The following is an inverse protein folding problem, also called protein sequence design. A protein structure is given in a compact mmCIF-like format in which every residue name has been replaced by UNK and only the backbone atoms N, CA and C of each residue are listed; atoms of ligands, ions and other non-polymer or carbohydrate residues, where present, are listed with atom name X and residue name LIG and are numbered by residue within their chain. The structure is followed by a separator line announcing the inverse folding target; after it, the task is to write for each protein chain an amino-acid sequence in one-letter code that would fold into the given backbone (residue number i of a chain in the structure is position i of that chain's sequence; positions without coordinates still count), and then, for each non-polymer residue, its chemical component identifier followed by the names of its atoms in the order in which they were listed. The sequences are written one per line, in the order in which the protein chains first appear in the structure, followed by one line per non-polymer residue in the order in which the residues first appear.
data_IF_491388154169
#
_entry.id   IF_491388154169
#
_cell.length_a   1.000
_cell.length_b   1.000
_cell.length_c   1.000
_cell.angle_alpha   90.00
_cell.angle_beta   90.00
_cell.angle_gamma   90.00
#
_symmetry.space_group_name_H-M   'P 1'
#
loop_
_entity.id
_entity.type
_entity.pdbx_description
1 polymer ?
#
# COMPACT_ATOMS: atom_id res chain seq x y z
N UNK A 1 33.86 25.19 -42.11
CA UNK A 1 32.61 24.68 -41.59
C UNK A 1 33.11 23.81 -40.73
N UNK A 2 32.46 24.61 -39.65
CA UNK A 2 32.63 24.19 -37.91
C UNK A 2 31.55 23.24 -37.70
N UNK A 3 31.76 22.01 -37.28
CA UNK A 3 31.07 21.19 -36.44
C UNK A 3 30.81 21.55 -35.33
N UNK A 4 29.26 22.14 -34.83
CA UNK A 4 28.93 22.14 -33.33
C UNK A 4 28.44 21.23 -32.93
N UNK A 5 29.32 20.48 -32.17
CA UNK A 5 28.85 19.44 -31.14
C UNK A 5 28.89 19.87 -29.89
N UNK A 6 27.31 19.50 -30.42
CA UNK A 6 26.31 19.88 -29.51
C UNK A 6 26.68 19.02 -28.33
N UNK A 7 27.35 19.15 -26.87
CA UNK A 7 27.79 18.70 -25.69
C UNK A 7 26.23 18.16 -25.28
N UNK A 8 25.66 17.26 -25.80
CA UNK A 8 24.90 16.59 -24.71
C UNK A 8 24.86 16.14 -23.92
N UNK A 9 24.21 16.50 -22.29
CA UNK A 9 24.81 15.27 -21.15
C UNK A 9 24.75 14.08 -21.69
N UNK A 10 25.38 13.09 -21.16
CA UNK A 10 25.31 11.56 -21.23
C UNK A 10 23.65 11.60 -20.47
N UNK A 11 23.62 11.36 -21.17
CA UNK A 11 21.93 10.26 -20.45
C UNK A 11 22.55 9.76 -19.44
N UNK A 12 21.63 9.96 -17.88
CA UNK A 12 21.94 9.31 -16.32
C UNK A 12 21.66 7.92 -16.70
N UNK A 13 22.54 6.85 -16.53
CA UNK A 13 22.28 5.39 -16.53
C UNK A 13 21.73 4.50 -14.99
N UNK A 14 21.64 5.62 -14.45
CA UNK A 14 20.71 5.23 -13.12
C UNK A 14 18.99 5.72 -13.41
N UNK A 15 18.54 4.39 -12.74
CA UNK A 15 17.14 4.76 -12.98
C UNK A 15 16.77 5.61 -12.01
N UNK A 16 15.59 6.61 -11.91
CA UNK A 16 14.80 7.22 -11.21
C UNK A 16 14.01 7.14 -10.85
N UNK A 17 13.91 6.51 -8.93
CA UNK A 17 12.89 5.90 -8.25
C UNK A 17 12.21 7.15 -7.86
N UNK A 18 11.09 7.25 -7.30
CA UNK A 18 10.40 8.77 -6.79
C UNK A 18 9.47 8.27 -6.14
N UNK A 19 9.67 8.69 -4.48
CA UNK A 19 8.72 8.34 -3.11
C UNK A 19 8.22 9.07 -2.74
N UNK A 20 7.14 8.89 -2.30
CA UNK A 20 6.77 10.56 -1.36
C UNK A 20 5.17 9.58 0.13
N UNK A 21 5.76 10.04 1.23
CA UNK A 21 6.60 10.87 1.83
C UNK A 21 7.79 9.98 2.27
N UNK A 22 8.79 10.08 2.84
CA UNK A 22 10.00 9.55 2.94
C UNK A 22 8.83 8.50 4.39
N UNK A 23 9.30 7.12 4.39
CA UNK A 23 8.68 5.97 5.67
C UNK A 23 9.65 4.76 5.01
N UNK A 24 9.50 4.09 6.30
CA UNK A 24 10.15 2.50 6.86
C UNK A 24 9.69 2.15 5.66
N UNK A 25 8.42 1.78 4.95
CA UNK A 25 7.91 0.52 3.69
C UNK A 25 8.38 1.08 2.57
N UNK A 26 8.98 2.63 1.95
CA UNK A 26 9.63 3.40 1.11
C UNK A 26 10.65 3.20 0.84
N UNK A 27 11.49 2.80 2.42
CA UNK A 27 13.06 2.64 2.01
C UNK A 27 12.90 0.94 2.10
N UNK A 28 12.13 0.22 2.69
CA UNK A 28 12.53 -1.40 2.42
C UNK A 28 11.95 -1.83 0.71
N UNK A 29 10.86 -0.93 -0.05
CA UNK A 29 10.99 -1.19 -1.12
C UNK A 29 12.03 -0.66 -1.99
N UNK A 30 12.80 0.59 -1.67
CA UNK A 30 13.91 0.89 -2.41
C UNK A 30 15.38 -0.04 -2.30
N UNK A 31 15.48 -0.48 -1.21
CA UNK A 31 16.03 -1.34 -0.78
C UNK A 31 15.85 -2.88 -1.74
N UNK A 32 14.70 -3.66 -2.13
CA UNK A 32 14.09 -4.61 -2.71
C UNK A 32 14.27 -4.26 -4.51
N UNK A 33 14.16 -2.84 -5.01
CA UNK A 33 14.60 -2.46 -5.88
C UNK A 33 16.17 -1.88 -6.22
N UNK A 34 16.98 -1.90 -5.09
CA UNK A 34 18.55 -1.57 -5.19
C UNK A 34 19.43 -2.88 -5.72
N UNK A 35 18.54 -4.18 -4.86
CA UNK A 35 18.81 -5.65 -4.84
C UNK A 35 18.55 -6.31 -6.50
N UNK A 36 17.07 -6.08 -6.64
CA UNK A 36 16.51 -6.67 -8.35
C UNK A 36 17.45 -6.00 -9.15
N UNK A 37 17.55 -4.09 -9.28
CA UNK A 37 18.25 -3.39 -10.41
C UNK A 37 19.85 -3.74 -10.53
N UNK A 38 20.44 -4.74 -9.50
CA UNK A 38 22.34 -4.46 -9.46
C UNK A 38 22.69 -4.89 -10.83
N UNK A 39 23.71 -5.01 -11.40
CA UNK A 39 24.73 -3.29 -11.00
C UNK A 39 24.24 -1.86 -11.14
N UNK A 40 22.99 -2.13 -11.70
CA UNK A 40 22.44 -0.73 -12.51
C UNK A 40 21.96 0.39 -11.15
N UNK A 41 22.61 1.52 -10.95
CA UNK A 41 22.18 2.29 -9.74
C UNK A 41 20.89 2.77 -9.49
N UNK A 42 20.23 2.92 -8.45
CA UNK A 42 18.87 3.77 -8.86
C UNK A 42 18.81 4.87 -7.79
N UNK A 43 18.56 6.12 -8.03
CA UNK A 43 18.32 6.78 -7.55
C UNK A 43 16.99 7.53 -7.07
N UNK A 44 17.25 7.05 -5.79
CA UNK A 44 15.95 7.51 -5.18
C UNK A 44 15.83 9.52 -4.82
N UNK A 45 14.55 9.55 -5.28
CA UNK A 45 14.16 10.93 -5.34
C UNK A 45 13.03 11.08 -4.39
N UNK A 46 12.86 11.42 -3.32
CA UNK A 46 11.59 11.77 -2.40
C UNK A 46 10.78 13.10 -2.62
N UNK A 47 9.15 13.10 -2.83
CA UNK A 47 8.31 14.63 -2.80
C UNK A 47 7.73 15.16 -2.31
N UNK A 48 7.12 16.11 -2.09
CA UNK A 48 6.06 16.49 -0.87
C UNK A 48 4.73 15.87 -1.60
N UNK A 49 3.62 15.32 -1.03
CA UNK A 49 3.07 14.57 -1.75
C UNK A 49 2.05 14.61 -2.64
N UNK A 50 1.90 16.52 -2.85
CA UNK A 50 1.22 17.58 -3.55
C UNK A 50 1.85 19.04 -3.66
N UNK A 51 1.59 19.45 -5.11
CA UNK A 51 1.58 20.85 -4.79
C UNK A 51 3.00 21.24 -6.17
N UNK A 52 3.22 22.34 -6.61
CA UNK A 52 4.10 22.90 -7.55
C UNK A 52 5.70 22.33 -7.14
N UNK A 53 6.07 22.22 -6.00
CA UNK A 53 7.62 22.16 -5.84
C UNK A 53 7.22 20.71 -6.53
N UNK A 54 6.94 19.19 -6.42
CA UNK A 54 7.13 18.20 -6.52
C UNK A 54 6.63 18.20 -7.98
N UNK A 55 5.81 19.08 -8.46
CA UNK A 55 5.87 18.96 -10.22
C UNK A 55 7.24 19.91 -10.89
N UNK A 56 7.50 20.70 -9.92
CA UNK A 56 8.89 21.37 -10.36
C UNK A 56 10.07 20.73 -10.75
N UNK A 57 10.17 19.41 -9.66
CA UNK A 57 11.35 18.38 -9.67
C UNK A 57 10.97 17.41 -10.32
N UNK A 58 9.71 17.00 -10.69
CA UNK A 58 9.54 15.88 -11.94
C UNK A 58 10.22 16.69 -13.20
N UNK A 59 9.90 18.00 -12.81
CA UNK A 59 10.23 18.68 -14.62
C UNK A 59 11.60 18.45 -14.78
N UNK A 60 12.36 18.89 -13.60
CA UNK A 60 13.92 19.37 -13.48
C UNK A 60 14.53 17.28 -13.90
N UNK A 61 13.69 16.38 -13.08
CA UNK A 61 14.09 15.41 -13.42
C UNK A 61 14.38 14.64 -15.16
N UNK A 62 12.97 14.52 -15.67
CA UNK A 62 12.42 14.44 -16.53
C UNK A 62 13.58 15.21 -17.88
N UNK A 63 14.41 17.15 -18.05
CA UNK A 63 15.43 16.97 -18.61
C UNK A 63 16.25 16.28 -18.84
N UNK A 64 17.02 15.46 -17.40
CA UNK A 64 18.04 14.58 -17.10
C UNK A 64 17.73 13.23 -18.34
N UNK A 65 16.69 13.10 -18.39
CA UNK A 65 16.41 11.61 -19.16
C UNK A 65 16.34 10.32 -18.72
N UNK A 66 16.34 10.33 -17.74
CA UNK A 66 16.28 8.98 -17.13
C UNK A 66 15.79 7.73 -17.90
N UNK A 67 16.28 6.52 -18.24
CA UNK A 67 16.22 5.19 -19.19
C UNK A 67 14.47 5.14 -18.69
N UNK A 68 14.60 5.30 -17.40
CA UNK A 68 13.25 4.98 -16.94
C UNK A 68 12.57 5.50 -15.46
N UNK A 69 11.90 5.61 -15.48
CA UNK A 69 10.91 6.27 -13.76
C UNK A 69 10.28 5.04 -12.95
N UNK A 70 10.75 5.16 -11.74
CA UNK A 70 9.90 3.74 -11.01
C UNK A 70 8.68 4.71 -9.84
N UNK A 71 7.33 4.49 -9.99
CA UNK A 71 6.93 5.50 -9.09
C UNK A 71 6.51 5.30 -7.83
N UNK A 72 6.90 4.89 -6.77
CA UNK A 72 6.17 4.41 -5.82
C UNK A 72 5.03 5.64 -4.51
N UNK A 73 3.91 4.74 -5.02
CA UNK A 73 2.62 5.12 -4.02
C UNK A 73 2.43 5.69 -4.93
N UNK A 74 0.98 5.87 -4.36
CA UNK A 74 -0.07 6.69 -5.61
C UNK A 74 -0.34 7.80 -5.81
N UNK A 75 0.46 8.91 -4.84
CA UNK A 75 0.11 10.36 -5.03
C UNK A 75 1.63 10.45 -5.78
N UNK A 76 2.73 9.73 -6.08
CA UNK A 76 3.76 10.30 -7.01
C UNK A 76 3.64 9.84 -8.28
N UNK A 77 2.48 8.46 -8.37
CA UNK A 77 1.76 8.03 -9.71
C UNK A 77 0.72 9.12 -10.51
N UNK A 78 0.16 9.40 -9.62
CA UNK A 78 -1.04 10.75 -9.69
C UNK A 78 -0.07 12.00 -10.41
N UNK A 79 1.07 11.91 -9.87
CA UNK A 79 1.75 13.55 -10.31
C UNK A 79 2.32 13.14 -12.09
N UNK A 80 2.79 12.01 -11.56
CA UNK A 80 3.96 11.34 -12.42
C UNK A 80 3.03 11.26 -14.27
N UNK A 81 1.63 10.42 -14.35
CA UNK A 81 1.21 9.74 -15.33
C UNK A 81 0.64 10.61 -16.28
N UNK A 82 0.18 12.00 -15.51
CA UNK A 82 -0.34 13.06 -16.39
C UNK A 82 0.70 13.86 -16.97
N UNK A 83 2.08 14.28 -16.89
CA UNK A 83 3.38 14.92 -16.74
C UNK A 83 3.97 14.00 -17.68
N UNK A 84 4.38 12.69 -17.52
CA UNK A 84 5.19 11.73 -18.35
C UNK A 84 4.62 11.04 -19.47
N UNK A 85 4.98 11.00 -20.73
CA UNK A 85 3.86 10.63 -21.85
C UNK A 85 5.24 10.18 -23.16
N UNK A 86 6.26 10.21 -22.46
CA UNK A 86 7.37 9.85 -23.65
C UNK A 86 7.84 8.94 -23.01
N UNK A 87 8.77 9.18 -21.41
CA UNK A 87 9.73 7.82 -20.81
C UNK A 87 9.13 6.88 -20.38
N UNK A 88 9.66 5.60 -20.02
CA UNK A 88 8.88 4.53 -19.43
C UNK A 88 8.51 5.28 -18.28
N UNK A 89 7.60 4.28 -17.56
CA UNK A 89 7.26 4.60 -16.35
C UNK A 89 6.89 2.90 -15.43
N UNK A 90 7.20 2.77 -14.50
CA UNK A 90 7.28 1.31 -13.83
C UNK A 90 6.34 1.92 -12.66
N UNK A 91 4.94 1.51 -12.02
CA UNK A 91 5.15 1.86 -10.87
C UNK A 91 5.13 0.47 -9.88
N UNK A 92 5.12 0.87 -8.10
CA UNK A 92 4.53 -0.22 -7.22
C UNK A 92 4.19 0.76 -6.36
N UNK A 93 3.83 -0.22 -5.20
CA UNK A 93 3.16 0.55 -3.87
C UNK A 93 1.85 1.15 -4.29
N UNK A 94 0.93 0.79 -5.27
CA UNK A 94 -0.12 1.82 -5.98
C UNK A 94 -1.06 0.93 -5.11
N UNK A 95 -2.14 1.12 -4.45
CA UNK A 95 -3.37 -0.22 -4.23
C UNK A 95 -4.11 0.06 -5.19
N UNK A 96 -4.14 1.29 -6.12
CA UNK A 96 -5.29 1.33 -7.23
C UNK A 96 -5.20 2.18 -8.14
N UNK A 97 -4.66 1.36 -9.19
CA UNK A 97 -3.81 2.75 -10.52
C UNK A 97 -4.90 3.11 -11.36
N UNK A 98 -5.97 2.75 -10.98
CA UNK A 98 -7.48 3.37 -11.88
C UNK A 98 -7.68 4.57 -11.45
N UNK A 99 -7.52 4.97 -10.88
CA UNK A 99 -7.44 6.46 -10.20
C UNK A 99 -6.91 7.67 -10.13
N UNK A 100 -5.31 7.25 -10.91
CA UNK A 100 -4.54 8.13 -11.11
C UNK A 100 -4.08 8.34 -12.70
N UNK A 101 -4.76 8.13 -13.25
CA UNK A 101 -5.19 8.90 -14.81
C UNK A 101 -3.57 7.68 -15.74
N UNK A 102 -3.38 6.65 -15.14
CA UNK A 102 -2.46 5.71 -15.43
C UNK A 102 -3.50 4.39 -16.34
N UNK A 103 -4.27 3.89 -15.65
CA UNK A 103 -5.40 3.06 -15.80
C UNK A 103 -6.77 3.66 -16.20
N UNK A 104 -7.32 2.68 -16.83
CA UNK A 104 -8.73 2.75 -16.65
C UNK A 104 -9.91 2.11 -16.60
N UNK A 105 -9.72 1.01 -16.80
CA UNK A 105 -10.41 -0.75 -16.41
C UNK A 105 -9.51 -1.45 -15.78
N UNK A 106 -10.04 -2.04 -14.91
CA UNK A 106 -9.54 -2.70 -13.51
C UNK A 106 -9.74 -4.47 -14.42
N UNK A 107 -10.90 -4.50 -15.40
CA UNK A 107 -10.91 -5.67 -15.95
C UNK A 107 -10.12 -5.68 -17.14
N UNK A 108 -9.63 -4.89 -17.60
CA UNK A 108 -8.89 -4.56 -18.53
C UNK A 108 -7.53 -3.92 -18.60
N UNK A 109 -6.58 -4.89 -17.59
CA UNK A 109 -5.19 -4.68 -17.50
C UNK A 109 -4.30 -3.77 -18.01
N UNK A 110 -4.32 -4.63 -19.42
CA UNK A 110 -4.19 -4.21 -20.94
C UNK A 110 -4.13 -2.44 -21.03
N UNK A 111 -5.46 -1.84 -20.75
CA UNK A 111 -5.95 -0.45 -21.23
C UNK A 111 -5.34 0.35 -20.15
N UNK A 112 -4.37 0.56 -20.27
CA UNK A 112 -3.31 1.89 -19.58
C UNK A 112 -2.45 3.07 -20.55
N UNK A 113 -1.55 3.50 -20.06
CA UNK A 113 -1.03 4.63 -20.86
C UNK A 113 -0.08 3.99 -21.53
N UNK A 114 0.53 4.22 -22.78
CA UNK A 114 1.15 3.64 -23.88
C UNK A 114 2.64 3.22 -22.61
N UNK A 115 3.12 3.91 -22.03
CA UNK A 115 4.39 4.56 -21.47
C UNK A 115 4.51 3.97 -20.13
N UNK A 116 3.67 3.56 -19.43
CA UNK A 116 2.97 2.92 -18.15
C UNK A 116 2.57 2.07 -18.02
N UNK A 117 3.37 0.99 -16.97
CA UNK A 117 2.73 -0.42 -16.50
C UNK A 117 3.64 -0.19 -15.02
N UNK A 118 3.29 -1.47 -14.41
CA UNK A 118 2.87 -1.50 -13.19
C UNK A 118 2.49 -2.53 -12.04
N UNK A 119 2.56 -2.80 -11.13
CA UNK A 119 2.35 -3.65 -10.31
C UNK A 119 1.25 -2.47 -8.86
N UNK A 120 -0.06 -2.92 -9.68
CA UNK A 120 -1.40 -2.84 -7.92
C UNK A 120 -1.19 -4.12 -6.86
N UNK A 121 -0.48 -3.15 -6.11
CA UNK A 121 -0.93 -3.65 -4.69
C UNK A 121 -1.61 -3.67 -3.65
N UNK A 122 -3.08 -3.66 -3.64
CA UNK A 122 -3.74 -3.29 -2.56
C UNK A 122 -3.77 -3.83 -1.25
N UNK A 123 -4.40 -3.20 0.07
CA UNK A 123 -3.89 -3.95 1.49
C UNK A 123 -4.50 -5.31 1.37
N UNK A 124 -4.21 -5.97 2.21
CA UNK A 124 -4.21 -7.62 2.23
C UNK A 124 -5.55 -7.75 3.24
N UNK A 125 -6.74 -7.42 3.00
CA UNK A 125 -8.05 -7.30 3.67
C UNK A 125 -8.31 -8.18 3.84
N UNK A 126 -8.43 -9.04 2.68
CA UNK A 126 -9.11 -10.54 2.52
C UNK A 126 -8.63 -11.42 2.98
N UNK A 127 -6.82 -11.88 3.10
CA UNK A 127 -5.79 -12.44 3.79
C UNK A 127 -6.29 -12.28 5.38
N UNK A 128 -5.96 -11.28 5.51
CA UNK A 128 -5.91 -10.91 7.25
C UNK A 128 -7.39 -11.22 7.30
N UNK A 129 -8.90 -11.24 7.17
CA UNK A 129 -9.74 -11.02 7.66
C UNK A 129 -9.80 -12.72 7.63
N UNK A 130 -9.82 -13.81 6.78
CA UNK A 130 -10.13 -15.13 6.41
C UNK A 130 -8.83 -15.88 6.96
N UNK A 131 -7.41 -15.41 7.21
CA UNK A 131 -6.62 -15.89 8.07
C UNK A 131 -6.59 -15.90 9.79
N UNK A 132 -7.26 -14.62 10.34
CA UNK A 132 -7.75 -14.51 11.88
C UNK A 132 -8.84 -15.49 11.91
N UNK A 133 -9.96 -15.17 10.99
CA UNK A 133 -11.10 -16.16 10.98
C UNK A 133 -11.02 -17.35 11.15
N UNK A 134 -9.96 -18.21 10.29
CA UNK A 134 -9.62 -19.78 10.81
C UNK A 134 -8.58 -19.72 11.74
N UNK A 135 -8.18 -18.74 12.58
CA UNK A 135 -7.89 -19.42 14.08
C UNK A 135 -8.10 -18.96 15.39
N UNK A 136 -9.33 -18.11 14.88
CA UNK A 136 -9.90 -17.60 16.54
C UNK A 136 -11.41 -18.10 16.06
N UNK A 137 -12.28 -19.08 14.84
CA UNK A 137 -13.93 -19.12 14.57
C UNK A 137 -13.98 -17.79 14.32
N UNK A 138 -15.51 -18.03 13.67
CA UNK A 138 -16.45 -16.56 13.30
C UNK A 138 -16.69 -15.92 14.69
N UNK A 139 -16.34 -14.66 14.45
CA UNK A 139 -16.38 -13.44 15.82
C UNK A 139 -17.35 -12.13 15.13
N UNK A 140 -17.61 -11.12 15.65
CA UNK A 140 -18.34 -9.78 15.55
C UNK A 140 -16.70 -9.13 15.21
N UNK A 141 -16.58 -8.42 14.25
CA UNK A 141 -15.17 -7.46 13.59
C UNK A 141 -16.06 -6.11 13.79
N UNK A 142 -15.02 -5.28 13.90
CA UNK A 142 -15.09 -3.76 14.23
C UNK A 142 -13.91 -3.28 13.22
N UNK A 143 -14.13 -1.98 12.61
CA UNK A 143 -13.45 -1.11 11.70
C UNK A 143 -13.35 0.01 11.73
N UNK A 144 -12.98 1.57 12.04
CA UNK A 144 -12.79 2.35 11.68
C UNK A 144 -12.00 3.23 10.93
N UNK A 145 -12.65 3.67 10.08
CA UNK A 145 -12.60 4.82 8.84
C UNK A 145 -12.45 6.17 8.87
N UNK A 146 -11.99 6.76 8.11
CA UNK A 146 -12.00 8.08 7.68
C UNK A 146 -13.01 8.53 6.44
N UNK A 147 -14.11 8.81 6.31
CA UNK A 147 -15.02 8.67 5.13
C UNK A 147 -14.42 9.53 3.78
N UNK A 148 -13.55 10.64 4.49
CA UNK A 148 -12.79 11.52 3.53
C UNK A 148 -11.57 11.37 3.31
N UNK A 149 -11.25 10.39 3.50
CA UNK A 149 -9.78 9.56 2.67
C UNK A 149 -10.45 8.33 2.06
N UNK A 150 -10.28 8.67 0.72
CA UNK A 150 -10.66 7.53 -0.27
C UNK A 150 -9.73 6.03 -0.43
N UNK A 151 -8.41 5.86 0.02
CA UNK A 151 -8.07 4.98 0.77
C UNK A 151 -8.68 3.95 2.06
N UNK A 152 -8.85 5.17 3.14
CA UNK A 152 -9.65 4.24 4.02
C UNK A 152 -11.25 3.99 3.70
N UNK A 153 -11.51 4.56 2.70
CA UNK A 153 -13.35 4.16 2.03
C UNK A 153 -13.27 2.82 1.66
N UNK A 154 -11.77 2.64 0.20
CA UNK A 154 -12.02 1.39 -0.43
C UNK A 154 -11.46 0.17 0.60
N UNK A 155 -10.84 0.35 1.53
CA UNK A 155 -10.53 -0.38 2.52
C UNK A 155 -11.58 -0.52 3.43
N UNK A 156 -12.68 0.19 3.85
CA UNK A 156 -13.62 0.25 4.83
C UNK A 156 -14.63 -1.08 3.80
N UNK A 157 -14.77 -0.28 2.42
CA UNK A 157 -16.00 -1.49 1.18
C UNK A 157 -15.71 -2.56 1.34
N UNK A 158 -14.16 -2.95 0.95
CA UNK A 158 -13.68 -3.88 0.81
C UNK A 158 -13.87 -5.02 1.96
N UNK A 159 -13.72 -4.33 3.33
CA UNK A 159 -13.91 -5.00 4.66
C UNK A 159 -15.24 -5.43 4.79
N UNK A 160 -16.08 -4.53 4.33
CA UNK A 160 -17.77 -4.58 4.87
C UNK A 160 -18.64 -5.82 3.54
N UNK A 161 -17.85 -5.64 2.42
CA UNK A 161 -18.27 -6.79 1.36
C UNK A 161 -17.78 -8.43 1.65
N UNK A 162 -15.96 -8.27 1.84
CA UNK A 162 -15.42 -9.76 2.37
C UNK A 162 -16.34 -10.55 3.67
N UNK A 163 -16.52 -9.68 4.50
CA UNK A 163 -17.21 -10.09 5.71
C UNK A 163 -18.72 -10.15 5.63
N UNK A 164 -19.44 -9.72 4.71
CA UNK A 164 -20.74 -9.80 4.32
C UNK A 164 -20.79 -11.18 3.47
N UNK A 165 -19.77 -11.81 2.47
CA UNK A 165 -19.10 -13.12 2.17
C UNK A 165 -19.38 -14.52 2.59
N UNK A 166 -18.28 -13.99 3.78
CA UNK A 166 -17.73 -14.69 4.68
C UNK A 166 -18.98 -15.08 5.69
N UNK A 167 -20.08 -14.05 5.82
CA UNK A 167 -21.54 -14.99 6.97
C UNK A 167 -20.94 -13.95 8.06
N UNK A 168 -20.01 -13.15 8.38
CA UNK A 168 -19.49 -12.48 9.91
C UNK A 168 -20.36 -11.64 10.07
N UNK A 169 -20.51 -11.05 11.05
CA UNK A 169 -21.40 -10.14 11.96
C UNK A 169 -20.05 -8.40 11.96
N UNK A 170 -20.14 -7.62 11.09
CA UNK A 170 -19.22 -6.36 10.89
C UNK A 170 -20.06 -5.34 10.96
N UNK A 171 -19.23 -4.22 11.94
CA UNK A 171 -19.45 -2.87 12.44
C UNK A 171 -18.29 -1.80 11.79
N UNK A 172 -18.47 -0.88 11.00
CA UNK A 172 -18.11 0.11 11.15
C UNK A 172 -18.33 1.56 11.60
N UNK A 173 -17.49 2.53 12.18
CA UNK A 173 -18.00 3.66 12.40
C UNK A 173 -16.53 4.53 11.70
N UNK A 174 -17.00 5.74 11.96
CA UNK A 174 -16.33 7.04 11.13
C UNK A 174 -16.46 7.99 11.73
N UNK A 175 -14.47 8.17 11.52
CA UNK A 175 -13.88 9.36 12.61
C UNK A 175 -12.88 10.06 11.77
N UNK A 176 -13.40 11.20 11.38
CA UNK A 176 -12.38 12.73 10.83
C UNK A 176 -11.93 13.11 11.56
N UNK A 177 -11.58 13.09 12.72
CA UNK A 177 -10.69 13.99 13.92
C UNK A 177 -10.41 13.06 14.85
N UNK A 178 -8.88 13.38 15.63
CA UNK A 178 -8.24 12.44 16.83
C UNK A 178 -9.56 12.03 17.74
N UNK A 179 -10.65 13.45 17.95
CA UNK A 179 -11.29 13.46 19.12
C UNK A 179 -12.23 12.63 18.93
N UNK A 180 -12.95 12.16 17.47
CA UNK A 180 -13.62 11.05 17.79
C UNK A 180 -13.32 9.76 17.76
N UNK A 181 -11.72 9.43 17.73
CA UNK A 181 -11.32 8.06 17.45
C UNK A 181 -12.11 7.29 19.26
N UNK A 182 -11.59 7.85 20.12
CA UNK A 182 -12.12 7.18 21.29
C UNK A 182 -13.66 6.76 21.53
N UNK A 183 -14.23 8.13 20.80
CA UNK A 183 -15.53 8.03 20.63
C UNK A 183 -16.57 6.53 19.55
N UNK A 184 -15.37 6.59 18.27
CA UNK A 184 -15.98 5.46 17.55
C UNK A 184 -15.34 4.21 18.03
N UNK A 185 -14.56 4.18 18.37
CA UNK A 185 -13.41 2.80 19.32
C UNK A 185 -14.98 2.18 20.52
N UNK A 186 -15.74 3.10 21.38
CA UNK A 186 -16.69 2.93 22.41
C UNK A 186 -17.58 2.31 21.38
N UNK A 187 -18.36 2.66 20.48
CA UNK A 187 -19.14 2.45 19.79
C UNK A 187 -19.44 1.38 19.51
N UNK A 188 -18.24 0.83 18.75
CA UNK A 188 -17.74 -0.42 17.83
C UNK A 188 -18.08 -1.88 19.44
N UNK A 189 -17.08 -1.55 20.60
CA UNK A 189 -17.22 -2.40 21.21
C UNK A 189 -18.98 -2.35 22.39
N UNK A 190 -19.41 -1.18 22.06
CA UNK A 190 -20.70 -1.36 22.28
C UNK A 190 -22.01 -2.26 21.46
N UNK A 191 -21.30 -1.98 20.14
CA UNK A 191 -22.39 -2.89 19.06
C UNK A 191 -21.71 -4.55 19.35
N UNK A 192 -20.83 -4.43 20.41
CA UNK A 192 -20.35 -6.15 20.38
C UNK A 192 -19.41 -6.46 19.73
N UNK A 193 -18.64 -5.69 18.74
CA UNK A 193 -17.24 -6.01 17.95
C UNK A 193 -16.22 -6.63 19.07
N UNK A 194 -15.71 -7.98 19.05
CA UNK A 194 -15.22 -8.99 19.31
C UNK A 194 -13.52 -8.67 18.85
N UNK A 195 -13.23 -8.63 17.54
CA UNK A 195 -11.90 -7.84 16.88
C UNK A 195 -11.85 -7.66 16.18
N UNK A 196 -11.20 -6.15 16.36
CA UNK A 196 -10.84 -5.14 15.90
C UNK A 196 -9.65 -5.23 14.55
N UNK A 197 -10.17 -4.53 13.18
CA UNK A 197 -8.88 -4.23 11.89
C UNK A 197 -8.47 -3.25 12.53
N UNK A 198 -7.10 -2.94 12.28
CA UNK A 198 -6.01 -1.66 11.85
C UNK A 198 -5.74 -1.66 10.62
N UNK A 199 -6.79 -0.94 9.81
CA UNK A 199 -6.13 -0.79 8.19
C UNK A 199 -4.76 -0.40 8.07
N UNK A 200 -3.97 -0.17 6.85
CA UNK A 200 -2.91 0.49 6.76
C UNK A 200 -3.62 2.15 6.10
N UNK A 201 -4.02 2.88 7.36
CA UNK A 201 -4.66 3.98 6.93
C UNK A 201 -4.37 5.07 8.24
N UNK A 202 -4.11 6.45 7.78
CA UNK A 202 -3.91 7.50 8.90
C UNK A 202 -4.58 7.30 10.20
N UNK A 203 -6.02 7.10 9.81
CA UNK A 203 -6.85 7.05 10.65
C UNK A 203 -6.55 5.83 11.68
N UNK A 204 -6.15 4.48 11.17
CA UNK A 204 -5.65 3.72 12.07
C UNK A 204 -4.57 3.76 13.02
N UNK A 205 -3.26 4.48 12.50
CA UNK A 205 -2.18 4.71 13.18
C UNK A 205 -3.08 5.83 14.87
N UNK A 206 -3.69 6.44 14.78
CA UNK A 206 -4.31 7.44 15.67
C UNK A 206 -4.65 6.49 16.50
N UNK A 207 -5.48 5.91 16.15
CA UNK A 207 -6.45 5.12 18.10
C UNK A 207 -5.61 3.37 17.76
N UNK A 208 -4.07 2.93 17.15
CA UNK A 208 -3.58 1.88 17.07
C UNK A 208 -3.40 1.16 18.89
N UNK A 209 -2.47 2.32 19.48
CA UNK A 209 -1.79 2.48 20.52
C UNK A 209 -3.20 2.63 21.58
N UNK A 210 -4.20 2.52 21.40
CA UNK A 210 -5.73 2.10 22.62
C UNK A 210 -6.12 0.97 22.09
N UNK A 211 -6.32 0.28 20.87
CA UNK A 211 -6.66 -0.74 20.70
C UNK A 211 -5.52 -1.71 20.85
N UNK A 212 -4.28 -1.60 20.48
CA UNK A 212 -3.41 -2.92 21.04
C UNK A 212 -3.37 -3.37 22.51
N UNK A 213 -3.50 -1.61 23.22
CA UNK A 213 -3.61 -1.87 24.65
C UNK A 213 -4.95 -3.46 25.18
N UNK A 214 -6.04 -2.91 24.31
CA UNK A 214 -7.11 -4.15 24.67
C UNK A 214 -6.79 -4.98 24.30
N UNK A 215 -6.18 -5.43 23.40
CA UNK A 215 -5.18 -6.35 22.80
C UNK A 215 -4.59 -6.80 23.81
N UNK A 216 -3.34 -6.58 24.64
CA UNK A 216 -2.93 -7.07 25.36
C UNK A 216 -3.45 -7.46 26.91
N UNK A 217 -4.46 -6.65 27.10
CA UNK A 217 -5.59 -6.98 28.22
C UNK A 217 -6.36 -7.83 27.82
N UNK A 218 -5.82 -8.70 26.71
CA UNK A 218 -7.06 -9.67 26.16
C UNK A 218 -8.79 -9.69 26.05
N UNK A 219 -9.11 -8.42 26.18
CA UNK A 219 -10.36 -7.88 26.27
C UNK A 219 -11.40 -7.67 24.75
N UNK A 220 -10.24 -7.66 23.68
CA UNK A 220 -10.68 -7.79 22.34
C UNK A 220 -9.74 -8.79 21.44
N UNK A 221 -9.34 -9.21 20.08
CA UNK A 221 -8.89 -9.36 19.16
C UNK A 221 -8.31 -8.21 18.38
N UNK A 222 -7.10 -8.20 18.22
CA UNK A 222 -6.88 -7.25 17.55
C UNK A 222 -5.87 -7.92 15.99
N UNK A 223 -6.46 -7.94 15.28
CA UNK A 223 -6.19 -8.24 13.31
C UNK A 223 -5.55 -6.74 13.11
N UNK A 224 -3.96 -6.62 12.93
CA UNK A 224 -3.16 -5.00 12.59
C UNK A 224 -2.86 -5.63 11.42
N UNK A 225 -3.42 -5.10 10.10
CA UNK A 225 -2.81 -4.84 8.58
C UNK A 225 -2.32 -3.47 8.35
N UNK A 226 -1.89 -2.83 9.60
CA UNK A 226 -1.08 -1.44 9.43
C UNK A 226 1.29 -1.75 9.49
N UNK A 227 1.36 -1.67 8.02
CA UNK A 227 2.46 -1.69 8.10
C UNK A 227 3.83 -1.41 9.56
N UNK A 228 3.34 -0.27 10.02
CA UNK A 228 3.94 1.10 10.60
C UNK A 228 3.55 0.89 12.02
N UNK A 229 2.85 0.02 12.43
CA UNK A 229 2.28 -0.85 13.61
C UNK A 229 2.96 -1.78 13.92
N UNK A 230 3.55 -1.82 15.16
CA UNK A 230 4.80 -2.67 15.53
C UNK A 230 4.61 -2.96 16.87
N UNK A 231 3.67 -1.89 17.60
CA UNK A 231 3.75 -2.51 18.91
C UNK A 231 3.01 -3.96 19.15
N UNK A 232 2.88 -4.65 20.62
CA UNK A 232 2.64 -5.95 20.71
C UNK A 232 1.03 -6.06 20.96
N UNK A 233 0.32 -6.54 21.23
CA UNK A 233 -1.08 -6.70 20.93
C UNK A 233 -2.40 -7.24 19.99
N UNK A 234 -1.42 -7.61 19.23
CA UNK A 234 -2.33 -8.06 17.91
C UNK A 234 -1.72 -9.57 18.32
N UNK A 235 -3.11 -10.33 17.64
CA UNK A 235 -3.09 -11.67 17.46
C UNK A 235 -2.22 -11.90 16.21
N UNK A 236 -3.01 -11.70 14.86
CA UNK A 236 -2.21 -11.62 13.78
C UNK A 236 -1.56 -10.21 13.02
N UNK A 237 -0.91 -10.26 12.72
CA UNK A 237 -0.28 -8.71 11.91
C UNK A 237 -0.22 -9.40 10.29
N UNK A 238 -0.64 -8.62 9.13
CA UNK A 238 -0.95 -8.92 7.72
C UNK A 238 -0.47 -7.59 6.96
N UNK A 239 0.51 -7.89 6.50
CA UNK A 239 0.99 -6.25 5.67
C UNK A 239 1.57 -7.06 4.52
N UNK A 240 2.10 -5.91 3.75
CA UNK A 240 2.08 -6.10 2.46
C UNK A 240 3.96 -6.26 2.79
N UNK A 241 5.14 -6.96 2.31
CA UNK A 241 6.30 -7.60 2.10
C UNK A 241 6.92 -5.81 1.20
N UNK A 242 6.95 -4.82 1.96
CA UNK A 242 7.79 -3.73 0.26
C UNK A 242 8.95 -3.87 0.44
N UNK A 243 9.79 -5.21 0.87
CA UNK A 243 11.31 -5.27 0.37
C UNK A 243 10.85 -6.17 -1.02
N UNK A 244 9.84 -7.22 -0.54
CA UNK A 244 9.77 -8.40 -2.07
C UNK A 244 8.72 -7.77 -2.89
N UNK A 245 7.97 -5.87 -2.85
CA UNK A 245 7.49 -5.77 -3.59
C UNK A 245 8.68 -4.90 -4.61
N UNK A 246 9.34 -4.34 -3.92
CA UNK A 246 10.94 -3.78 -4.56
C UNK A 246 11.51 -4.43 -5.47
N UNK A 247 11.93 -5.97 -5.19
CA UNK A 247 12.40 -6.87 -5.99
C UNK A 247 11.52 -7.29 -7.26
N UNK A 248 10.23 -7.30 -7.13
CA UNK A 248 8.92 -7.38 -7.91
C UNK A 248 9.03 -6.54 -9.25
N UNK A 249 9.11 -5.19 -8.61
CA UNK A 249 8.76 -3.89 -9.32
C UNK A 249 10.63 -3.74 -9.65
N UNK A 250 11.45 -4.29 -9.36
CA UNK A 250 13.02 -4.63 -10.17
C UNK A 250 12.31 -5.53 -11.51
N UNK A 251 12.04 -6.83 -11.23
CA UNK A 251 11.53 -7.48 -12.16
C UNK A 251 11.41 -7.27 -13.53
N UNK A 252 10.17 -6.55 -13.30
CA UNK A 252 9.41 -5.73 -14.32
C UNK A 252 9.95 -4.38 -15.17
N UNK A 253 10.79 -3.65 -14.19
CA UNK A 253 11.67 -2.53 -14.85
C UNK A 253 12.93 -3.20 -15.85
N UNK A 254 13.15 -4.52 -15.29
CA UNK A 254 14.31 -5.04 -16.47
C UNK A 254 14.02 -5.21 -17.69
N UNK A 255 12.69 -5.96 -17.74
CA UNK A 255 11.93 -6.12 -19.23
C UNK A 255 11.72 -4.82 -19.73
N UNK A 256 11.65 -3.87 -19.04
CA UNK A 256 11.41 -2.22 -19.46
C UNK A 256 12.75 -1.78 -20.27
N UNK A 257 13.57 -1.93 -19.51
CA UNK A 257 14.75 -1.57 -19.47
C UNK A 257 15.66 -2.34 -20.68
N UNK A 258 15.50 -3.48 -20.97
CA UNK A 258 15.83 -4.91 -21.92
C UNK A 258 14.92 -4.42 -22.97
N UNK A 259 14.36 -3.25 -23.37
CA UNK A 259 13.36 -2.48 -24.93
C UNK A 259 11.85 -3.45 -24.91
N UNK A 260 11.72 -4.30 -23.90
CA UNK A 260 9.92 -4.13 -23.39
C UNK A 260 9.32 -3.12 -23.41
N UNK A 261 8.27 -3.03 -24.46
CA UNK A 261 7.56 -1.51 -24.69
C UNK A 261 6.85 -1.76 -23.20
N UNK A 262 6.23 -0.80 -22.36
CA UNK A 262 5.38 -0.59 -21.52
C UNK A 262 4.02 -0.61 -21.52
N UNK A 263 3.58 -0.10 -23.09
CA UNK A 263 2.28 -0.81 -23.62
C UNK A 263 1.91 -1.68 -23.72
N UNK A 264 2.81 -3.28 -23.70
CA UNK A 264 2.20 -4.47 -24.56
C UNK A 264 2.59 -5.31 -22.82
N UNK A 265 2.91 -4.49 -21.64
CA UNK A 265 2.89 -5.20 -20.14
C UNK A 265 1.71 -4.86 -19.68
N UNK A 266 0.74 -5.82 -18.80
CA UNK A 266 -0.38 -5.06 -18.36
C UNK A 266 0.06 -4.82 -17.10
N UNK A 267 -0.85 -4.20 -16.45
CA UNK A 267 -0.94 -4.21 -15.37
C UNK A 267 -1.03 -5.43 -14.23
N UNK A 268 -0.09 -5.42 -13.12
CA UNK A 268 -0.36 -7.05 -12.81
C UNK A 268 -0.65 -6.74 -11.58
N UNK A 269 -1.32 -7.56 -10.62
CA UNK A 269 -2.12 -7.21 -9.32
C UNK A 269 -0.44 -8.05 -8.46
N UNK A 270 -0.63 -7.45 -7.45
CA UNK A 270 0.61 -8.71 -6.46
C UNK A 270 0.55 -8.26 -5.21
N UNK A 271 0.76 -8.82 -4.11
CA UNK A 271 0.20 -9.08 -3.04
C UNK A 271 1.39 -10.01 -2.22
N UNK A 272 2.51 -9.47 -2.29
CA UNK A 272 3.36 -10.33 -1.34
C UNK A 272 3.11 -9.90 0.11
N UNK A 273 3.33 -10.70 1.07
CA UNK A 273 2.60 -10.61 2.75
C UNK A 273 3.99 -11.07 3.38
N UNK A 274 3.89 -10.31 4.16
CA UNK A 274 4.60 -10.50 5.60
C UNK A 274 3.52 -10.64 6.82
N UNK A 275 3.45 -11.52 7.46
CA UNK A 275 2.46 -12.52 8.14
C UNK A 275 3.43 -12.42 9.24
N UNK A 276 2.75 -12.28 10.46
CA UNK A 276 3.12 -12.47 11.84
C UNK A 276 2.27 -12.68 13.11
N UNK A 277 2.44 -13.52 13.70
CA UNK A 277 1.51 -14.23 14.57
C UNK A 277 1.92 -14.48 16.15
N UNK A 278 1.13 -13.76 17.25
CA UNK A 278 1.75 -13.81 18.85
C UNK A 278 0.78 -15.08 18.90
N UNK A 279 1.83 -16.37 19.08
CA UNK A 279 1.30 -17.30 19.59
C UNK A 279 0.58 -17.86 20.81
N UNK A 280 1.25 -16.32 21.77
CA UNK A 280 0.65 -16.45 23.18
C UNK A 280 -0.89 -16.28 23.19
N UNK A 281 -1.20 -14.78 22.45
CA UNK A 281 -2.52 -14.62 22.40
C UNK A 281 -3.73 -15.98 21.66
N UNK A 282 -2.54 -16.41 20.62
CA UNK A 282 -3.76 -17.30 19.96
C UNK A 282 -4.17 -18.50 20.95
N UNK A 283 -3.09 -19.22 21.83
CA UNK A 283 -3.14 -19.86 22.93
C UNK A 283 -4.63 -19.48 23.88
N UNK A 284 -4.60 -18.80 24.42
CA UNK A 284 -5.33 -17.59 24.77
C UNK A 284 -6.70 -17.66 24.32
N UNK A 285 -6.88 -17.43 23.18
CA UNK A 285 -8.39 -17.02 22.80
C UNK A 285 -8.74 -18.50 21.70
N UNK A 286 -7.98 -19.45 21.66
CA UNK A 286 -8.10 -20.62 21.54
C UNK A 286 -9.60 -21.59 23.02
N UNK A 287 -9.24 -20.75 23.49
CA UNK A 287 -9.58 -21.95 24.62
C UNK A 287 -11.22 -20.87 25.41
N UNK A 288 -11.59 -19.75 24.48
CA UNK A 288 -12.80 -19.05 25.02
C UNK A 288 -13.89 -19.18 23.36
N UNK A 289 -14.49 -19.51 24.16
CA UNK A 289 -16.09 -20.06 22.96
C UNK A 289 -16.12 -18.82 22.24
N UNK A 290 -16.67 -18.83 20.99
CA UNK A 290 -17.08 -17.88 20.38
C UNK A 290 -18.66 -17.27 20.82
N UNK A 291 -18.73 -15.67 21.01
CA UNK A 291 -20.36 -15.20 21.47
C UNK A 291 -21.00 -16.33 21.24
N UNK A 292 -22.29 -16.93 21.70
CA UNK A 292 -23.62 -17.37 21.66
C UNK A 292 -24.12 -16.40 20.68
N UNK A 293 -25.02 -16.42 19.45
CA UNK A 293 -25.68 -15.63 19.25
C UNK A 293 -26.08 -15.47 19.55
#
# INVERSE_FOLDING_TARGET
MALIFGCGRPASQAVVAVGSPDSPRLRQAVKGLEEGLAPRQVQLVTLPPYGEEGAATLRRLRADQPPLFIALGTPVLMMLAPMEKRLPVVFAMVANPYFSNAAWDPKRPEFHQRNVTGLASPPPVAQAVRQATAMVGPRPWGLIYDPLDGAALEVAQTFGQLTKELGLTSYTEESTRPEEDAAALRRLLARGATVLYLPPTTTASRYAGPVLALGRERRVLVVNGHPEVTEPGAILTVTLDYEALGREAAALARRVLAGESPAGIPIQETQPLKIQVDESLVRHWAGYPAPRR
#
